data_IF_532315719030
#
_entry.id   IF_532315719030
#
_cell.length_a   1.000
_cell.length_b   1.000
_cell.length_c   1.000
_cell.angle_alpha   90.00
_cell.angle_beta   90.00
_cell.angle_gamma   90.00
#
_symmetry.space_group_name_H-M   'P 1'
#
loop_
_entity.id
_entity.type
_entity.pdbx_description
1 polymer ?
#
# COMPACT_ATOMS: atom_id res chain seq x y z
N UNK A 1 16.61 9.09 -27.77
CA UNK A 1 14.97 8.93 -28.18
C UNK A 1 13.88 8.40 -27.77
N UNK A 2 13.90 7.47 -27.52
CA UNK A 2 12.94 6.38 -26.65
C UNK A 2 11.94 7.24 -25.31
N UNK A 3 12.70 8.24 -24.77
CA UNK A 3 12.51 8.93 -23.34
C UNK A 3 11.94 10.10 -24.00
N UNK A 4 10.86 10.82 -22.93
CA UNK A 4 10.62 11.95 -23.13
C UNK A 4 11.84 13.32 -22.98
N UNK A 5 12.15 14.04 -23.42
CA UNK A 5 13.09 15.05 -22.41
C UNK A 5 12.98 15.98 -21.21
N UNK A 6 11.27 15.76 -20.84
CA UNK A 6 10.84 16.05 -19.87
C UNK A 6 9.13 15.40 -19.56
N UNK A 7 9.11 15.51 -18.19
CA UNK A 7 7.47 14.85 -17.87
C UNK A 7 6.69 16.13 -16.75
N UNK A 8 5.92 15.89 -16.91
CA UNK A 8 4.61 16.64 -16.23
C UNK A 8 4.34 15.83 -14.89
N UNK A 9 4.60 16.80 -13.90
CA UNK A 9 4.39 16.26 -12.66
C UNK A 9 3.45 17.28 -11.83
N UNK A 10 2.04 17.48 -11.46
CA UNK A 10 0.80 18.33 -11.07
C UNK A 10 0.86 18.03 -9.34
N UNK A 11 1.08 19.03 -8.90
CA UNK A 11 0.39 18.25 -7.14
C UNK A 11 -0.37 19.53 -6.67
N UNK A 12 -1.36 19.55 -6.12
CA UNK A 12 -2.22 20.13 -5.30
C UNK A 12 -2.86 20.20 -3.90
N UNK A 13 -2.42 20.99 -3.21
CA UNK A 13 -3.26 20.66 -2.22
C UNK A 13 -3.80 21.36 -1.14
N UNK A 14 -4.99 21.58 -0.89
CA UNK A 14 -5.54 22.61 -0.33
C UNK A 14 -6.11 22.28 1.23
N UNK A 15 -6.05 22.86 2.76
CA UNK A 15 -5.93 22.44 3.77
C UNK A 15 -6.49 24.10 4.44
N UNK A 16 -7.90 23.42 5.32
CA UNK A 16 -7.91 24.15 6.74
C UNK A 16 -8.38 24.01 7.49
N UNK A 17 -7.66 24.65 8.50
CA UNK A 17 -7.92 24.60 9.69
C UNK A 17 -8.06 25.91 10.71
N UNK A 18 -8.98 25.13 12.22
CA UNK A 18 -9.34 26.40 12.90
C UNK A 18 -9.77 25.57 14.12
N UNK A 19 -10.47 26.25 15.29
CA UNK A 19 -10.96 25.84 15.93
C UNK A 19 -11.66 26.90 17.37
N UNK A 20 -11.98 26.17 18.24
CA UNK A 20 -12.16 27.36 19.65
C UNK A 20 -11.30 26.88 20.84
N UNK A 21 -11.74 27.28 21.65
CA UNK A 21 -10.90 26.86 23.22
C UNK A 21 -11.11 24.94 23.19
N UNK A 22 -12.09 24.58 23.63
CA UNK A 22 -12.46 23.22 23.11
C UNK A 22 -12.23 21.89 21.68
N UNK A 23 -11.93 22.60 20.73
CA UNK A 23 -12.38 21.94 19.56
C UNK A 23 -11.19 22.38 18.67
N UNK A 24 -10.37 21.53 18.05
CA UNK A 24 -9.57 22.16 17.31
C UNK A 24 -9.43 20.55 15.99
N UNK A 25 -9.53 21.32 14.48
CA UNK A 25 -9.69 20.26 13.39
C UNK A 25 -8.39 20.79 12.51
N UNK A 26 -8.52 20.17 11.60
CA UNK A 26 -7.60 20.08 10.31
C UNK A 26 -8.34 19.58 8.79
N UNK A 27 -8.26 19.92 7.89
CA UNK A 27 -9.18 19.47 6.43
C UNK A 27 -8.05 19.25 5.62
N UNK A 28 -7.71 18.73 5.29
CA UNK A 28 -6.47 18.24 3.54
C UNK A 28 -7.26 17.83 3.12
N UNK A 29 -6.91 17.98 1.60
CA UNK A 29 -7.17 17.81 0.32
C UNK A 29 -6.39 17.56 -0.55
N UNK A 30 -5.62 16.63 -0.95
CA UNK A 30 -4.79 16.63 -2.07
C UNK A 30 -4.82 15.34 -3.13
N UNK A 31 -4.36 16.40 -4.39
CA UNK A 31 -3.96 15.66 -5.75
C UNK A 31 -2.48 15.74 -6.36
N UNK A 32 -2.41 14.34 -6.71
CA UNK A 32 -0.97 14.60 -7.54
C UNK A 32 -1.74 13.68 -8.70
N UNK A 33 -0.87 14.24 -9.93
CA UNK A 33 -1.04 13.41 -11.42
C UNK A 33 0.57 13.78 -12.17
N UNK A 34 1.08 11.97 -12.08
CA UNK A 34 2.45 12.36 -12.32
C UNK A 34 2.46 11.21 -13.98
N UNK A 35 3.12 11.77 -14.64
CA UNK A 35 3.30 10.91 -16.58
C UNK A 35 4.58 10.25 -15.91
N UNK A 36 4.97 8.79 -16.55
CA UNK A 36 6.09 8.61 -16.93
C UNK A 36 6.37 9.31 -18.34
N UNK A 37 7.74 8.77 -18.22
CA UNK A 37 9.24 9.21 -19.22
C UNK A 37 9.55 8.43 -20.82
N UNK A 38 8.35 7.60 -20.81
CA UNK A 38 8.55 7.24 -22.00
C UNK A 38 7.61 7.66 -23.03
N UNK A 39 8.10 7.89 -24.65
CA UNK A 39 7.32 8.79 -25.36
C UNK A 39 5.63 7.83 -25.99
N UNK A 40 5.95 6.58 -25.92
CA UNK A 40 4.88 5.95 -26.82
C UNK A 40 4.21 4.98 -25.19
N UNK A 41 3.51 5.16 -25.24
CA UNK A 41 2.16 4.06 -24.36
C UNK A 41 2.60 4.34 -23.08
N UNK A 42 2.92 5.57 -22.07
CA UNK A 42 3.52 6.30 -21.30
C UNK A 42 2.65 5.76 -19.93
N UNK A 43 3.34 5.55 -19.10
CA UNK A 43 2.37 5.59 -17.68
C UNK A 43 2.06 6.77 -17.22
N UNK A 44 1.29 6.68 -16.09
CA UNK A 44 0.63 7.42 -15.63
C UNK A 44 0.05 7.02 -14.33
N UNK A 45 -0.05 7.96 -13.30
CA UNK A 45 0.00 7.79 -11.76
C UNK A 45 -0.85 9.20 -11.39
N UNK A 46 -2.12 8.53 -11.03
CA UNK A 46 -2.97 9.72 -10.52
C UNK A 46 -3.32 9.22 -9.12
N UNK A 47 -3.17 10.23 -7.80
CA UNK A 47 -2.98 10.11 -6.30
C UNK A 47 -4.19 11.24 -6.20
N UNK A 48 -4.73 10.91 -5.19
CA UNK A 48 -6.30 11.57 -4.72
C UNK A 48 -6.19 11.41 -2.91
N UNK A 49 -5.99 12.48 -2.37
CA UNK A 49 -6.05 11.78 -0.70
C UNK A 49 -6.47 12.84 0.31
N UNK A 50 -7.37 12.46 1.26
CA UNK A 50 -8.34 13.44 2.11
C UNK A 50 -7.80 12.95 3.53
N UNK A 51 -7.52 13.57 4.14
CA UNK A 51 -7.08 13.23 5.37
C UNK A 51 -8.14 14.71 6.31
N UNK A 52 -8.78 14.10 7.30
CA UNK A 52 -9.40 15.05 8.89
C UNK A 52 -8.85 14.06 10.18
N UNK A 53 -8.64 15.42 10.74
CA UNK A 53 -8.46 15.48 12.32
C UNK A 53 -9.43 16.00 13.28
N UNK A 54 -9.52 16.07 14.29
CA UNK A 54 -10.39 16.59 15.14
C UNK A 54 -10.49 16.39 16.60
N UNK A 55 -9.74 17.47 17.47
CA UNK A 55 -9.50 16.54 18.83
C UNK A 55 -10.33 17.71 19.65
N UNK A 56 -11.61 17.41 20.22
CA UNK A 56 -12.04 17.87 21.21
C UNK A 56 -11.95 17.24 22.84
N UNK A 57 -12.11 18.63 23.61
CA UNK A 57 -12.52 18.71 25.11
C UNK A 57 -13.37 18.99 25.51
N UNK A 58 -14.50 17.70 25.65
CA UNK A 58 -15.89 17.27 25.78
C UNK A 58 -16.10 18.05 27.24
N UNK A 59 -15.09 17.53 28.18
CA UNK A 59 -14.80 18.40 29.79
C UNK A 59 -13.43 18.13 30.21
N UNK A 60 -13.27 18.64 31.26
CA UNK A 60 -11.76 19.26 31.19
C UNK A 60 -11.87 17.86 32.14
N UNK A 61 -11.72 16.86 32.24
CA UNK A 61 -11.28 15.69 32.04
C UNK A 61 -11.30 14.16 31.26
N UNK A 62 -11.98 14.92 30.17
CA UNK A 62 -12.66 13.99 29.21
C UNK A 62 -12.00 14.83 27.63
N UNK A 63 -10.93 14.33 26.54
CA UNK A 63 -10.99 14.44 25.48
C UNK A 63 -11.24 13.37 24.19
N UNK A 64 -11.24 13.76 23.24
CA UNK A 64 -11.70 13.03 21.79
C UNK A 64 -10.99 13.22 21.08
N UNK A 65 -10.46 12.42 20.02
CA UNK A 65 -9.74 12.29 18.85
C UNK A 65 -10.76 11.53 18.16
N UNK A 66 -10.63 11.94 16.87
CA UNK A 66 -10.71 11.44 15.41
C UNK A 66 -9.82 11.70 14.13
N UNK A 67 -9.37 10.82 14.02
CA UNK A 67 -8.85 11.14 12.69
C UNK A 67 -9.10 10.18 11.33
N UNK A 68 -9.35 10.69 9.86
CA UNK A 68 -9.97 9.79 8.96
C UNK A 68 -8.53 10.36 7.55
N UNK A 69 -8.02 8.87 7.20
CA UNK A 69 -7.36 9.42 6.10
C UNK A 69 -8.12 8.47 5.44
N UNK A 70 -7.98 8.95 3.61
CA UNK A 70 -8.82 8.36 2.96
C UNK A 70 -7.04 8.54 1.81
N UNK A 71 -7.07 7.78 0.84
CA UNK A 71 -6.15 7.88 -0.44
C UNK A 71 -6.62 6.94 -1.42
N UNK A 72 -6.75 7.18 -2.53
CA UNK A 72 -7.14 6.73 -3.64
C UNK A 72 -5.72 6.77 -4.39
N UNK A 73 -5.35 5.48 -4.92
CA UNK A 73 -4.18 5.84 -6.14
C UNK A 73 -4.15 5.15 -7.34
N UNK A 74 -4.45 5.32 -8.39
CA UNK A 74 -4.30 4.42 -9.65
C UNK A 74 -2.70 4.77 -10.84
N UNK A 75 -2.12 3.62 -10.72
CA UNK A 75 -1.19 3.47 -11.64
C UNK A 75 -1.69 2.89 -13.17
N UNK A 76 -1.72 3.54 -14.20
CA UNK A 76 -1.95 2.92 -15.53
C UNK A 76 -0.45 2.48 -16.53
N UNK A 77 0.04 1.39 -17.02
CA UNK A 77 0.99 1.24 -17.63
C UNK A 77 0.63 0.20 -18.79
N UNK A 78 1.94 0.38 -19.81
CA UNK A 78 1.14 -0.48 -21.06
C UNK A 78 1.39 -2.23 -20.42
N UNK A 79 0.91 -3.22 -20.54
CA UNK A 79 0.90 -4.65 -20.05
C UNK A 79 1.60 -5.12 -21.09
N UNK A 80 2.98 -5.11 -20.55
CA UNK A 80 3.95 -6.16 -21.06
C UNK A 80 3.93 -7.47 -20.55
N UNK A 81 3.88 -8.86 -21.99
CA UNK A 81 3.93 -10.00 -21.38
C UNK A 81 5.64 -10.10 -21.67
N UNK A 82 6.58 -10.18 -20.55
CA UNK A 82 7.70 -11.21 -20.85
C UNK A 82 7.61 -11.86 -19.85
N UNK A 83 8.02 -13.53 -20.05
CA UNK A 83 7.89 -14.85 -19.62
C UNK A 83 8.92 -14.79 -17.72
N UNK A 84 7.97 -13.82 -16.99
CA UNK A 84 8.41 -14.13 -15.71
C UNK A 84 9.13 -13.24 -15.44
N UNK A 85 9.94 -12.06 -15.71
CA UNK A 85 11.50 -11.42 -15.39
C UNK A 85 11.92 -9.97 -15.81
N UNK A 86 11.09 -10.11 -16.96
CA UNK A 86 11.68 -8.21 -17.38
C UNK A 86 10.02 -7.32 -17.76
N UNK A 87 10.66 -5.92 -16.83
CA UNK A 87 10.30 -4.93 -16.87
C UNK A 87 10.68 -4.58 -18.15
N UNK A 88 10.26 -3.48 -18.64
CA UNK A 88 10.53 -2.33 -19.82
C UNK A 88 11.93 -2.07 -19.54
N UNK A 89 12.41 -1.72 -18.74
CA UNK A 89 14.05 -1.03 -18.98
C UNK A 89 14.96 -2.21 -18.79
N UNK A 90 14.44 -3.74 -18.27
CA UNK A 90 15.42 -4.88 -18.40
C UNK A 90 15.73 -5.32 -20.12
N UNK A 91 14.24 -5.07 -20.80
CA UNK A 91 14.78 -5.11 -22.19
C UNK A 91 15.12 -3.95 -22.60
N UNK A 92 14.44 -2.82 -22.66
CA UNK A 92 15.32 -1.71 -23.33
C UNK A 92 17.14 -1.77 -23.25
N UNK A 93 17.43 -2.41 -21.97
CA UNK A 93 18.99 -2.74 -21.93
C UNK A 93 19.54 -3.78 -22.38
N UNK A 94 18.85 -4.48 -22.32
CA UNK A 94 19.69 -5.91 -23.37
C UNK A 94 19.37 -5.89 -24.77
N UNK A 95 18.24 -4.90 -25.29
CA UNK A 95 18.35 -5.03 -26.66
C UNK A 95 19.45 -4.66 -27.16
N UNK A 96 19.87 -5.42 -28.15
CA UNK A 96 21.38 -5.45 -29.04
C UNK A 96 21.03 -4.21 -29.79
N UNK A 97 22.00 -3.68 -30.00
CA UNK A 97 21.68 -2.25 -30.76
C UNK A 97 22.15 -2.81 -32.47
N UNK A 98 22.56 -3.91 -32.53
CA UNK A 98 22.56 -4.36 -34.29
C UNK A 98 20.68 -4.56 -34.23
N UNK A 99 19.81 -5.31 -33.89
CA UNK A 99 18.93 -5.23 -34.23
C UNK A 99 17.91 -4.07 -34.24
N UNK A 100 16.99 -3.79 -35.33
CA UNK A 100 16.71 -2.54 -36.08
C UNK A 100 15.34 -2.39 -35.11
N UNK A 101 15.37 -0.95 -34.82
CA UNK A 101 14.10 -0.30 -33.69
C UNK A 101 13.07 -0.10 -34.57
N UNK A 102 13.64 0.19 -36.27
CA UNK A 102 12.52 0.69 -37.57
C UNK A 102 11.69 -0.07 -37.45
N UNK A 103 10.69 0.33 -38.63
CA UNK A 103 10.03 -0.46 -39.59
C UNK A 103 10.71 -1.11 -41.02
N UNK A 104 10.01 -1.57 -41.51
CA UNK A 104 9.88 -1.74 -43.17
C UNK A 104 8.74 -1.85 -43.34
N UNK A 105 8.57 -1.00 -44.49
CA UNK A 105 7.45 -1.22 -45.11
C UNK A 105 6.17 -1.01 -44.49
N UNK A 106 6.34 -0.22 -43.16
CA UNK A 106 5.09 -0.23 -42.52
C UNK A 106 4.81 -0.98 -41.47
N UNK A 107 5.55 -1.62 -41.49
CA UNK A 107 5.39 -2.99 -40.07
C UNK A 107 6.59 -3.19 -39.80
N UNK A 108 6.79 -2.55 -38.01
CA UNK A 108 7.62 -2.37 -37.27
C UNK A 108 8.41 -4.08 -37.26
N UNK A 109 9.79 -3.89 -36.81
CA UNK A 109 10.18 -4.85 -36.07
C UNK A 109 10.03 -5.20 -34.72
N UNK A 110 10.19 -6.49 -34.26
CA UNK A 110 10.17 -6.72 -33.02
C UNK A 110 11.24 -6.47 -32.36
N UNK A 111 10.55 -5.48 -31.12
CA UNK A 111 11.60 -4.74 -30.49
C UNK A 111 11.18 -4.43 -28.82
N UNK A 112 11.89 -4.19 -28.11
CA UNK A 112 10.81 -3.73 -26.85
C UNK A 112 10.37 -2.42 -26.96
N UNK A 113 10.22 -1.66 -27.97
CA UNK A 113 9.65 -0.45 -28.18
C UNK A 113 8.25 -0.78 -29.22
N UNK A 114 8.34 -1.58 -29.77
CA UNK A 114 7.24 -2.23 -30.39
C UNK A 114 6.32 -2.98 -29.38
N UNK A 115 6.89 -4.08 -28.59
CA UNK A 115 5.99 -4.40 -27.48
C UNK A 115 5.48 -3.20 -26.88
N UNK A 116 6.48 -2.36 -26.42
CA UNK A 116 5.40 -1.04 -25.59
C UNK A 116 4.44 -0.48 -26.46
N UNK A 117 5.34 0.15 -27.54
CA UNK A 117 3.63 0.89 -28.51
C UNK A 117 2.68 -0.14 -28.62
N UNK A 118 2.57 -1.48 -28.80
CA UNK A 118 1.10 -2.21 -29.41
C UNK A 118 0.88 -2.70 -28.02
N UNK A 119 1.46 -2.52 -26.28
CA UNK A 119 0.89 -2.93 -25.85
C UNK A 119 -0.28 -2.45 -25.19
N UNK A 120 -1.85 -3.34 -25.07
CA UNK A 120 -2.14 -2.67 -24.45
C UNK A 120 -2.20 -2.29 -22.66
N UNK A 121 -3.30 -2.21 -21.67
CA UNK A 121 -2.81 -1.22 -20.51
C UNK A 121 -3.02 -2.18 -19.43
N UNK A 122 -1.97 -2.22 -18.28
CA UNK A 122 -2.32 -2.22 -17.03
C UNK A 122 -2.76 -1.60 -16.13
N UNK A 123 -3.87 -1.49 -14.86
CA UNK A 123 -4.22 -0.73 -14.46
C UNK A 123 -4.22 -1.60 -13.01
N UNK A 124 -3.48 -0.62 -11.93
CA UNK A 124 -3.48 -0.71 -10.33
C UNK A 124 -4.16 0.27 -9.82
N UNK A 125 -5.57 -0.38 -8.98
CA UNK A 125 -5.92 1.26 -8.05
C UNK A 125 -6.16 0.43 -6.93
N UNK A 126 -5.23 1.21 -6.04
CA UNK A 126 -5.09 1.15 -4.34
C UNK A 126 -6.22 2.04 -3.99
N UNK A 127 -7.22 1.39 -3.14
CA UNK A 127 -7.90 2.49 -2.10
C UNK A 127 -7.25 2.13 -0.68
N UNK A 128 -7.19 2.97 0.03
CA UNK A 128 -6.81 2.85 1.64
C UNK A 128 -7.51 3.87 1.85
N UNK A 129 -8.27 3.50 3.38
CA UNK A 129 -9.01 4.14 4.76
C UNK A 129 -8.26 3.87 5.85
N UNK A 130 -8.23 4.94 6.79
CA UNK A 130 -7.37 4.42 7.89
C UNK A 130 -8.72 5.68 9.04
N UNK A 131 -9.83 5.08 9.57
CA UNK A 131 -10.11 6.00 10.55
C UNK A 131 -9.55 5.04 12.22
N UNK A 132 -8.69 6.26 12.55
CA UNK A 132 -8.89 6.14 14.05
C UNK A 132 -9.93 6.94 15.21
N UNK A 133 -9.97 6.35 16.61
CA UNK A 133 -10.71 7.25 17.04
C UNK A 133 -10.07 6.97 18.64
N UNK A 134 -9.85 8.05 19.19
CA UNK A 134 -9.15 7.95 20.84
C UNK A 134 -9.93 9.17 21.75
N UNK A 135 -9.96 8.31 22.67
CA UNK A 135 -10.34 9.28 24.11
C UNK A 135 -9.08 8.96 25.13
N UNK A 136 -9.34 10.24 25.78
CA UNK A 136 -8.40 10.54 26.82
C UNK A 136 -9.41 10.89 28.33
N UNK A 137 -9.60 9.73 29.26
CA UNK A 137 -10.18 10.84 30.42
C UNK A 137 -9.27 10.61 31.38
N UNK A 138 -9.09 11.43 32.38
CA UNK A 138 -8.44 12.24 33.56
C UNK A 138 -9.35 12.20 34.51
N UNK A 139 -9.36 10.87 35.27
CA UNK A 139 -10.44 10.71 36.27
C UNK A 139 -10.20 11.37 37.92
N UNK A 140 -8.99 11.82 38.12
CA UNK A 140 -7.68 12.46 39.25
C UNK A 140 -6.92 12.93 38.13
N UNK A 141 -6.38 14.15 39.03
CA UNK A 141 -5.16 15.07 38.65
C UNK A 141 -3.71 14.02 37.96
N UNK A 142 -3.56 13.11 38.56
CA UNK A 142 -2.02 12.56 38.38
C UNK A 142 -2.42 11.52 37.18
N UNK A 143 -3.80 11.27 36.70
CA UNK A 143 -4.36 9.71 36.39
C UNK A 143 -4.57 10.19 34.55
N UNK A 144 -3.91 9.49 33.95
CA UNK A 144 -4.66 9.25 32.36
C UNK A 144 -4.90 8.22 31.72
N UNK A 145 -6.21 7.72 31.57
CA UNK A 145 -7.00 7.07 30.94
C UNK A 145 -6.93 6.74 29.48
N UNK A 146 -6.19 6.67 28.98
CA UNK A 146 -6.56 6.69 27.23
C UNK A 146 -6.72 5.22 26.60
N UNK A 147 -7.84 5.25 25.46
CA UNK A 147 -8.04 4.11 25.04
C UNK A 147 -8.02 4.75 23.30
N UNK A 148 -7.38 3.93 22.30
CA UNK A 148 -7.31 4.31 21.05
C UNK A 148 -7.86 3.07 20.19
N UNK A 149 -8.77 3.02 19.06
CA UNK A 149 -9.38 1.80 18.47
C UNK A 149 -8.83 2.41 17.02
N UNK A 150 -7.95 1.58 16.13
CA UNK A 150 -7.69 2.12 14.54
C UNK A 150 -8.42 1.27 13.38
N UNK A 151 -8.98 1.43 12.92
CA UNK A 151 -9.89 0.57 11.51
C UNK A 151 -8.95 1.30 10.25
N UNK A 152 -8.48 -0.17 9.64
CA UNK A 152 -7.66 0.10 8.48
C UNK A 152 -7.75 -0.44 7.29
N UNK A 153 -8.18 -0.17 6.04
CA UNK A 153 -8.56 -1.13 4.63
C UNK A 153 -8.04 -0.39 4.09
N UNK A 154 -7.61 -1.45 3.33
CA UNK A 154 -6.46 -1.41 2.05
C UNK A 154 -7.39 -2.19 1.10
N UNK A 155 -8.01 -2.06 0.01
CA UNK A 155 -8.06 -2.68 -0.93
C UNK A 155 -7.72 -1.95 -2.60
N UNK A 156 -7.42 -3.16 -3.09
CA UNK A 156 -6.27 -3.13 -4.52
C UNK A 156 -7.00 -4.05 -5.84
N UNK A 157 -7.74 -2.98 -6.52
CA UNK A 157 -7.64 -3.68 -7.73
C UNK A 157 -6.65 -3.71 -8.98
N UNK A 158 -6.38 -5.00 -9.87
CA UNK A 158 -5.62 -4.69 -10.54
C UNK A 158 -6.20 -5.24 -11.95
N UNK A 159 -6.36 -4.46 -12.87
CA UNK A 159 -6.95 -5.47 -14.65
C UNK A 159 -5.69 -5.16 -15.52
N UNK A 160 -5.29 -6.70 -15.74
CA UNK A 160 -4.55 -6.71 -17.34
C UNK A 160 -4.92 -7.49 -18.36
N UNK A 161 -5.03 -6.34 -19.78
CA UNK A 161 -5.26 -6.90 -20.56
C UNK A 161 -4.26 -7.34 -21.52
N UNK A 162 -4.28 -8.37 -21.93
CA UNK A 162 -3.26 -8.82 -22.94
C UNK A 162 -4.02 -8.17 -24.35
N UNK A 163 -3.10 -8.26 -25.49
CA UNK A 163 -3.37 -8.00 -26.78
C UNK A 163 -2.52 -8.64 -27.30
N UNK A 164 -2.58 -8.27 -28.87
CA UNK A 164 -1.75 -8.85 -30.09
C UNK A 164 -0.74 -8.02 -30.60
N UNK A 165 0.57 -8.62 -29.92
CA UNK A 165 1.66 -7.77 -30.36
C UNK A 165 2.73 -8.15 -31.66
N UNK A 166 2.82 -7.72 -32.57
CA UNK A 166 3.01 -8.47 -33.97
C UNK A 166 4.03 -6.93 -34.72
N UNK A 167 4.56 -7.77 -35.33
CA UNK A 167 5.46 -7.12 -36.41
C UNK A 167 6.34 -8.25 -37.47
N UNK A 168 7.56 -7.97 -37.63
CA UNK A 168 8.80 -9.13 -37.98
C UNK A 168 9.57 -9.26 -37.55
N UNK A 169 9.58 -10.77 -37.59
CA UNK A 169 10.40 -10.91 -36.51
C UNK A 169 11.58 -12.00 -36.73
N UNK A 170 12.32 -12.01 -36.27
CA UNK A 170 14.10 -11.88 -36.72
C UNK A 170 14.55 -13.12 -35.74
N UNK A 171 13.91 -13.83 -34.68
CA UNK A 171 14.45 -14.55 -33.43
C UNK A 171 13.82 -16.26 -33.81
N UNK A 172 12.07 -16.48 -34.79
CA UNK A 172 11.47 -17.81 -34.79
C UNK A 172 11.50 -17.82 -35.92
N UNK A 173 12.79 -17.24 -36.75
CA UNK A 173 12.33 -17.90 -38.11
C UNK A 173 13.75 -17.93 -39.14
N UNK A 174 13.81 -19.03 -39.61
CA UNK A 174 14.80 -19.16 -41.07
C UNK A 174 15.37 -17.98 -41.93
N UNK A 175 13.88 -17.61 -42.25
CA UNK A 175 13.62 -16.18 -42.58
C UNK A 175 13.69 -14.91 -42.20
N UNK A 176 14.73 -13.66 -41.71
CA UNK A 176 14.76 -12.72 -40.61
C UNK A 176 13.15 -11.69 -40.89
N UNK A 177 12.67 -11.58 -42.09
CA UNK A 177 11.62 -10.76 -42.81
C UNK A 177 10.60 -11.56 -42.69
N UNK A 178 10.16 -12.36 -41.93
CA UNK A 178 8.83 -13.19 -41.89
C UNK A 178 8.08 -12.21 -40.76
N UNK A 179 7.00 -11.84 -41.26
CA UNK A 179 5.95 -11.34 -40.33
C UNK A 179 5.55 -12.55 -39.39
N UNK A 180 5.45 -12.00 -37.59
CA UNK A 180 4.54 -12.70 -37.02
C UNK A 180 3.57 -11.61 -36.15
N UNK A 181 2.04 -12.32 -36.29
CA UNK A 181 0.82 -11.68 -36.27
C UNK A 181 0.75 -11.65 -34.63
N UNK A 182 1.66 -12.45 -34.08
CA UNK A 182 1.23 -12.56 -32.41
C UNK A 182 2.91 -13.07 -31.60
N UNK A 183 4.29 -12.64 -31.37
CA UNK A 183 5.07 -12.95 -30.90
C UNK A 183 5.08 -13.20 -29.28
N UNK A 184 4.07 -13.39 -28.92
CA UNK A 184 3.54 -14.19 -27.40
C UNK A 184 2.27 -15.31 -27.89
N UNK A 185 2.31 -14.81 -28.98
CA UNK A 185 0.41 -16.52 -29.37
C UNK A 185 -0.62 -15.96 -28.17
N UNK A 186 -1.18 -17.26 -28.44
CA UNK A 186 -2.54 -17.22 -27.59
C UNK A 186 -2.37 -16.69 -25.73
N UNK A 187 -1.31 -17.35 -25.55
CA UNK A 187 -0.98 -16.91 -24.44
C UNK A 187 -0.65 -15.34 -23.45
N UNK A 188 -0.56 -14.66 -25.10
CA UNK A 188 -0.86 -12.80 -24.34
C UNK A 188 -2.30 -12.09 -24.40
N UNK A 189 -2.86 -12.77 -25.22
CA UNK A 189 -4.23 -12.60 -25.64
C UNK A 189 -5.02 -12.86 -24.21
N UNK A 190 -5.17 -12.21 -23.40
CA UNK A 190 -6.57 -12.43 -22.37
C UNK A 190 -6.28 -11.60 -21.27
N UNK A 191 -7.18 -11.71 -20.46
CA UNK A 191 -7.46 -10.59 -19.43
C UNK A 191 -7.63 -10.85 -17.83
N UNK A 192 -7.16 -10.42 -17.46
CA UNK A 192 -6.45 -10.64 -15.95
C UNK A 192 -7.44 -9.63 -14.94
N UNK A 193 -8.35 -10.27 -13.87
CA UNK A 193 -8.54 -9.63 -12.68
C UNK A 193 -8.12 -9.89 -11.36
N UNK A 194 -7.46 -8.77 -10.67
CA UNK A 194 -7.17 -9.56 -9.23
C UNK A 194 -7.56 -8.21 -8.21
N UNK A 195 -8.60 -8.66 -7.22
CA UNK A 195 -8.71 -7.93 -6.11
C UNK A 195 -8.45 -8.67 -5.13
N UNK A 196 -7.86 -7.45 -4.41
CA UNK A 196 -7.38 -8.30 -3.04
C UNK A 196 -7.77 -7.16 -1.91
N UNK A 197 -8.24 -7.58 -0.17
CA UNK A 197 -8.34 -6.53 0.27
C UNK A 197 -7.74 -6.96 1.84
N UNK A 198 -7.17 -6.02 2.19
CA UNK A 198 -6.46 -6.09 3.82
C UNK A 198 -7.23 -5.37 5.41
N UNK A 199 -8.00 -5.71 5.92
CA UNK A 199 -8.58 -4.81 6.92
C UNK A 199 -7.66 -5.45 8.12
N UNK A 200 -7.44 -4.52 9.10
CA UNK A 200 -6.62 -4.19 10.07
C UNK A 200 -7.50 -3.53 10.84
N UNK A 201 -7.63 -4.12 12.82
CA UNK A 201 -8.13 -3.59 13.43
C UNK A 201 -7.71 -3.22 14.58
N UNK A 202 -6.92 -2.40 14.87
CA UNK A 202 -5.69 -2.06 16.31
C UNK A 202 -6.43 -1.37 17.49
N UNK A 203 -6.43 -2.02 18.71
CA UNK A 203 -7.31 -1.55 19.90
C UNK A 203 -5.88 -1.71 20.75
N UNK A 204 -5.85 -0.35 21.43
CA UNK A 204 -5.18 -0.33 22.36
C UNK A 204 -5.24 0.75 23.74
N UNK A 205 -5.13 0.43 24.63
CA UNK A 205 -6.06 1.01 26.42
C UNK A 205 -4.91 1.32 27.40
N UNK A 206 -4.88 2.30 27.66
CA UNK A 206 -3.74 2.07 28.78
C UNK A 206 -3.57 3.11 29.94
N UNK A 207 -3.42 2.75 30.46
CA UNK A 207 -3.06 3.90 31.86
C UNK A 207 -2.14 4.71 32.30
N UNK A 208 -2.10 5.81 32.54
CA UNK A 208 -0.85 6.79 32.87
C UNK A 208 -0.67 7.32 34.33
N UNK A 209 -0.02 6.85 35.60
CA UNK A 209 -0.19 7.29 36.94
C UNK A 209 1.33 8.54 36.82
N UNK A 210 1.02 9.93 36.70
CA UNK A 210 2.44 10.33 37.23
C UNK A 210 2.66 11.68 38.65
N UNK A 211 3.40 11.16 39.21
CA UNK A 211 3.49 12.07 40.23
C UNK A 211 4.93 11.90 40.70
N UNK A 212 4.97 13.95 41.23
CA UNK A 212 6.00 14.28 42.47
C UNK A 212 5.58 14.29 43.67
N UNK A 213 7.00 13.63 44.12
CA UNK A 213 6.84 13.78 45.96
C UNK A 213 8.00 14.81 46.35
N UNK A 214 7.27 15.53 47.23
CA UNK A 214 8.54 16.40 47.80
C UNK A 214 9.37 16.98 47.21
N UNK A 215 8.93 17.36 45.73
CA UNK A 215 9.33 17.71 44.26
C UNK A 215 11.07 17.56 44.17
N UNK A 216 11.48 16.47 44.64
CA UNK A 216 12.47 15.17 44.62
C UNK A 216 12.23 14.18 43.54
N UNK A 217 11.26 13.67 43.69
CA UNK A 217 10.91 12.24 43.17
C UNK A 217 9.97 12.41 42.40
N UNK A 218 10.54 11.97 41.02
CA UNK A 218 8.97 11.94 40.01
C UNK A 218 8.90 10.44 39.79
N UNK A 219 7.73 10.27 39.77
CA UNK A 219 7.28 8.95 39.75
C UNK A 219 6.47 8.48 38.63
N UNK A 220 6.56 8.06 36.97
CA UNK A 220 5.69 7.65 36.24
C UNK A 220 5.09 6.44 36.09
N UNK A 221 4.05 5.83 35.81
CA UNK A 221 3.82 4.35 35.89
C UNK A 221 2.79 4.41 34.62
N UNK A 222 3.05 3.24 34.09
CA UNK A 222 2.13 3.15 32.85
C UNK A 222 2.07 1.57 32.84
N UNK A 223 0.42 0.93 32.32
CA UNK A 223 0.21 -0.16 32.20
C UNK A 223 -1.12 -0.20 31.36
N UNK A 224 -0.81 -1.16 30.32
CA UNK A 224 -1.35 -1.29 29.02
C UNK A 224 -1.59 -2.98 28.15
N UNK A 225 -2.71 -2.49 27.41
CA UNK A 225 -2.92 -3.52 26.25
C UNK A 225 -2.67 -3.02 25.10
N UNK A 226 -2.38 -4.02 24.13
CA UNK A 226 -2.75 -3.78 22.72
C UNK A 226 -3.07 -4.82 22.09
N UNK A 227 -3.93 -4.82 21.01
CA UNK A 227 -4.80 -6.18 20.47
C UNK A 227 -4.82 -5.93 18.75
N UNK A 228 -4.38 -6.76 17.89
CA UNK A 228 -4.29 -6.46 16.47
C UNK A 228 -5.10 -7.72 15.57
N UNK A 229 -6.05 -7.56 14.56
CA UNK A 229 -6.17 -8.18 13.78
C UNK A 229 -6.13 -8.45 12.39
N UNK A 230 -5.86 -8.92 11.59
CA UNK A 230 -5.47 -8.44 10.28
C UNK A 230 -6.14 -9.48 9.74
N UNK A 231 -7.05 -9.13 8.59
CA UNK A 231 -7.46 -10.50 7.98
C UNK A 231 -6.72 -9.83 6.05
N UNK A 232 -6.99 -10.66 5.18
CA UNK A 232 -6.10 -10.51 4.07
C UNK A 232 -6.86 -11.61 3.27
N UNK A 233 -7.72 -11.29 2.23
CA UNK A 233 -8.39 -12.23 1.35
C UNK A 233 -7.91 -11.71 -0.40
N UNK A 234 -7.76 -12.57 -0.96
CA UNK A 234 -7.07 -11.88 -2.76
C UNK A 234 -7.95 -12.71 -3.14
N UNK A 235 -8.43 -12.57 -4.55
CA UNK A 235 -9.06 -13.03 -5.78
C UNK A 235 -8.38 -12.75 -7.46
N UNK A 236 -8.36 -13.86 -7.97
CA UNK A 236 -7.50 -13.38 -9.14
C UNK A 236 -8.54 -14.63 -10.38
N UNK A 237 -9.01 -13.80 -11.58
CA UNK A 237 -9.16 -14.43 -12.58
C UNK A 237 -8.67 -14.27 -13.76
N UNK A 238 -8.51 -14.92 -14.67
CA UNK A 238 -7.52 -15.20 -16.08
C UNK A 238 -8.20 -15.70 -16.99
N UNK A 239 -9.04 -15.27 -17.79
CA UNK A 239 -9.33 -15.88 -19.17
C UNK A 239 -8.77 -15.41 -20.41
N UNK A 240 -8.31 -16.48 -21.17
CA UNK A 240 -8.13 -16.03 -22.56
C UNK A 240 -8.96 -16.23 -23.95
N UNK A 241 -8.58 -15.79 -24.66
CA UNK A 241 -8.97 -15.19 -26.25
C UNK A 241 -10.25 -13.81 -25.91
N UNK A 242 -10.12 -12.84 -25.67
CA UNK A 242 -10.80 -11.96 -26.33
C UNK A 242 -11.06 -12.01 -27.16
N UNK A 243 -12.63 -11.75 -27.19
CA UNK A 243 -13.08 -11.00 -29.11
C UNK A 243 -12.99 -9.85 -29.29
N UNK A 244 -12.88 -8.79 -28.28
CA UNK A 244 -13.05 -7.24 -28.58
C UNK A 244 -11.59 -6.66 -27.61
N UNK A 245 -10.69 -6.12 -28.39
CA UNK A 245 -9.19 -5.84 -27.32
C UNK A 245 -9.93 -4.41 -26.99
N UNK A 246 -10.82 -3.76 -27.32
CA UNK A 246 -11.34 -2.55 -26.68
C UNK A 246 -12.06 -2.20 -25.49
N UNK A 247 -12.89 -4.03 -25.31
CA UNK A 247 -13.86 -4.26 -24.46
C UNK A 247 -13.08 -5.06 -23.32
N UNK A 248 -11.94 -5.25 -23.14
CA UNK A 248 -11.12 -6.71 -22.36
C UNK A 248 -12.00 -7.23 -21.00
N UNK A 249 -13.23 -7.88 -21.00
CA UNK A 249 -13.69 -8.20 -19.86
C UNK A 249 -13.70 -9.27 -19.92
N UNK A 250 -14.03 -10.31 -18.78
CA UNK A 250 -13.15 -11.91 -18.30
C UNK A 250 -14.75 -12.47 -18.78
N UNK A 251 -16.17 -11.91 -19.03
CA UNK A 251 -17.09 -12.62 -19.65
C UNK A 251 -17.45 -12.14 -20.92
N UNK A 252 -16.44 -11.30 -21.60
CA UNK A 252 -16.46 -11.25 -23.40
C UNK A 252 -15.21 -11.97 -23.75
N UNK A 253 -14.24 -12.66 -23.04
CA UNK A 253 -13.12 -14.05 -23.80
C UNK A 253 -14.34 -14.92 -23.45
N UNK A 254 -13.46 -15.86 -24.36
CA UNK A 254 -14.39 -17.23 -24.97
C UNK A 254 -13.31 -18.47 -24.63
N UNK A 255 -12.41 -18.13 -24.54
CA UNK A 255 -11.45 -19.10 -24.20
C UNK A 255 -11.20 -20.15 -22.21
N UNK A 256 -10.21 -20.52 -22.18
CA UNK A 256 -10.54 -21.42 -20.70
C UNK A 256 -10.11 -20.19 -19.94
N UNK A 257 -11.28 -20.13 -18.33
CA UNK A 257 -10.95 -19.37 -17.35
C UNK A 257 -10.53 -20.04 -16.42
N UNK A 258 -8.56 -19.26 -15.93
CA UNK A 258 -8.45 -19.88 -15.20
C UNK A 258 -8.46 -19.07 -13.80
N UNK A 259 -8.77 -19.82 -13.04
CA UNK A 259 -8.28 -19.08 -11.13
C UNK A 259 -6.97 -19.58 -10.79
N UNK A 260 -6.56 -18.10 -10.65
CA UNK A 260 -4.80 -18.74 -10.43
C UNK A 260 -4.78 -18.75 -9.02
N UNK A 261 -3.99 -20.06 -8.88
CA UNK A 261 -3.73 -20.03 -7.34
C UNK A 261 -3.28 -19.07 -6.00
N UNK A 262 -3.58 -18.10 -6.59
CA UNK A 262 -3.81 -16.60 -5.86
C UNK A 262 -4.95 -15.95 -4.82
N UNK A 263 -5.53 -16.47 -5.29
CA UNK A 263 -7.28 -16.92 -3.99
C UNK A 263 -6.71 -17.73 -2.68
N UNK A 264 -6.18 -16.52 -2.13
CA UNK A 264 -6.13 -17.04 -0.35
C UNK A 264 -6.89 -16.53 0.56
N UNK A 265 -6.35 -16.72 2.05
CA UNK A 265 -7.04 -16.31 2.96
C UNK A 265 -6.23 -16.02 3.69
N UNK A 266 -6.03 -15.25 4.91
CA UNK A 266 -5.02 -15.19 5.95
C UNK A 266 -5.18 -14.69 6.64
N UNK A 267 -5.44 -15.14 8.00
CA UNK A 267 -5.76 -14.23 9.01
C UNK A 267 -4.23 -14.30 10.18
N UNK A 268 -4.22 -12.96 10.82
CA UNK A 268 -3.14 -12.69 12.10
C UNK A 268 -3.75 -11.92 13.23
N UNK A 269 -3.57 -12.35 14.22
CA UNK A 269 -3.83 -11.75 15.69
C UNK A 269 -2.93 -11.62 16.62
N UNK A 270 -2.28 -10.87 16.82
CA UNK A 270 -1.67 -10.53 18.14
C UNK A 270 -2.08 -9.75 19.20
N UNK A 271 -1.66 -9.87 20.59
CA UNK A 271 -2.37 -9.00 21.97
C UNK A 271 -0.43 -9.17 22.69
N UNK A 272 -0.89 -7.82 22.98
CA UNK A 272 0.43 -7.42 24.13
C UNK A 272 -0.38 -7.11 25.40
N UNK A 273 0.64 -7.38 26.75
CA UNK A 273 0.04 -6.64 28.31
C UNK A 273 1.16 -5.45 28.11
N UNK A 274 1.77 -4.91 28.63
CA UNK A 274 2.55 -4.09 28.71
C UNK A 274 2.27 -2.88 30.08
N UNK A 275 3.82 -2.66 30.83
CA UNK A 275 3.86 -1.78 31.72
C UNK A 275 4.94 -1.27 31.80
N UNK A 276 5.05 -0.18 32.49
CA UNK A 276 6.52 0.73 32.29
C UNK A 276 6.49 1.76 33.76
N UNK A 277 7.94 1.95 34.62
CA UNK A 277 8.32 2.36 35.54
C UNK A 277 9.64 3.49 34.94
N UNK A 278 8.73 5.08 35.15
CA UNK A 278 10.02 5.87 35.45
C UNK A 278 9.90 6.07 36.41
N UNK A 279 11.62 6.18 37.65
CA UNK A 279 11.86 7.00 38.82
C UNK A 279 12.62 7.95 37.98
N UNK A 280 12.71 9.40 38.58
CA UNK A 280 13.82 10.19 38.72
C UNK A 280 13.90 10.84 40.05
N UNK A 281 14.72 11.47 40.64
CA UNK A 281 15.38 11.66 41.15
C UNK A 281 15.96 13.06 41.42
N UNK A 282 15.65 14.10 41.33
CA UNK A 282 16.53 15.40 41.18
C UNK A 282 16.48 15.78 39.49
N UNK A 283 16.28 15.07 38.76
CA UNK A 283 16.75 15.44 36.97
C UNK A 283 17.50 14.67 37.38
N UNK A 284 18.64 14.06 38.40
CA UNK A 284 19.83 13.48 37.99
C UNK A 284 20.19 11.92 37.95
N UNK A 285 19.64 11.38 38.72
CA UNK A 285 19.21 9.43 39.02
C UNK A 285 17.99 9.42 37.99
N UNK A 286 18.03 8.33 37.05
CA UNK A 286 17.10 8.14 36.88
C UNK A 286 16.99 6.36 36.44
N UNK A 287 15.82 5.83 36.21
CA UNK A 287 15.74 4.44 36.48
C UNK A 287 14.13 4.05 35.53
N UNK A 288 14.16 2.94 34.53
CA UNK A 288 12.99 3.22 33.95
C UNK A 288 13.34 1.27 33.83
N UNK A 289 12.28 1.00 33.90
CA UNK A 289 11.32 -0.31 34.04
C UNK A 289 10.69 -0.82 33.37
N UNK A 290 10.67 -1.48 31.91
CA UNK A 290 10.10 -1.79 30.93
C UNK A 290 9.57 -3.63 31.12
N UNK A 291 8.59 -3.80 30.85
CA UNK A 291 7.95 -5.19 30.63
C UNK A 291 6.98 -5.49 29.41
N UNK A 292 6.97 -6.46 28.66
CA UNK A 292 5.99 -6.82 27.37
C UNK A 292 5.77 -8.42 27.31
N UNK A 293 4.55 -8.36 27.75
CA UNK A 293 3.97 -9.85 27.45
C UNK A 293 3.14 -10.13 26.12
N UNK A 294 4.23 -10.44 25.27
CA UNK A 294 3.06 -10.40 23.88
C UNK A 294 2.85 -12.08 23.11
N UNK A 295 1.93 -12.17 22.40
CA UNK A 295 1.13 -12.76 21.87
C UNK A 295 0.69 -13.17 20.13
N UNK A 296 1.14 -13.90 20.23
CA UNK A 296 1.15 -13.64 17.93
C UNK A 296 0.57 -15.43 18.18
N UNK A 297 -0.78 -15.32 16.73
CA UNK A 297 -1.00 -15.97 16.24
C UNK A 297 -0.20 -17.34 14.85
N UNK A 298 0.62 -16.56 14.97
CA UNK A 298 2.03 -16.92 14.11
C UNK A 298 2.97 -18.40 15.04
N UNK A 299 2.57 -18.37 15.89
CA UNK A 299 3.03 -19.45 16.78
C UNK A 299 2.19 -20.48 16.88
N UNK A 300 2.50 -21.75 17.29
CA UNK A 300 1.78 -22.95 17.83
C UNK A 300 0.95 -22.54 18.95
N UNK A 301 0.06 -23.61 19.04
CA UNK A 301 -0.78 -23.55 20.41
C UNK A 301 0.73 -23.77 21.88
N UNK A 302 1.01 -23.02 22.53
CA UNK A 302 1.44 -23.12 23.77
C UNK A 302 3.23 -22.63 23.63
N UNK A 303 3.43 -22.11 22.40
CA UNK A 303 4.40 -20.98 22.54
C UNK A 303 4.20 -19.68 21.85
N UNK A 304 3.03 -19.26 21.75
CA UNK A 304 2.42 -18.13 21.30
C UNK A 304 2.45 -16.74 22.02
N UNK A 305 2.91 -16.86 23.20
CA UNK A 305 3.71 -15.68 24.76
C UNK A 305 4.54 -15.94 24.88
N UNK A 306 5.28 -14.56 25.30
CA UNK A 306 6.65 -14.47 25.46
C UNK A 306 7.04 -13.14 26.47
N UNK A 307 7.57 -12.83 27.50
CA UNK A 307 7.85 -12.02 27.80
C UNK A 307 9.37 -11.51 27.43
N UNK A 308 8.92 -9.98 27.81
CA UNK A 308 10.70 -9.19 26.97
C UNK A 308 10.65 -8.37 28.66
N UNK A 309 11.67 -8.10 29.02
CA UNK A 309 11.67 -7.43 29.86
C UNK A 309 13.01 -6.53 29.53
N UNK A 310 13.38 -5.52 29.70
CA UNK A 310 14.44 -4.01 30.01
C UNK A 310 14.51 -3.21 30.96
N UNK A 311 15.40 -2.99 31.35
CA UNK A 311 15.82 -2.03 32.20
C UNK A 311 16.85 -0.95 31.84
N UNK A 312 17.29 0.56 32.25
CA UNK A 312 17.60 1.17 32.06
C UNK A 312 18.20 1.95 32.99
N UNK A 313 19.10 2.68 32.82
CA UNK A 313 19.82 3.52 34.45
C UNK A 313 20.66 4.67 33.45
N UNK A 314 20.79 5.94 34.36
CA UNK A 314 21.16 7.19 34.11
C UNK A 314 21.42 7.83 34.86
N UNK A 315 22.37 9.05 35.07
CA UNK A 315 22.86 9.50 36.15
C UNK A 315 23.45 11.25 35.69
#
# INVERSE_FOLDING_TARGET
MFMKDWTPQQKHNLSVSGGSDKTTYNISLGYLNQQGILKVNTDEYDRYNFNANVNTQIRDWWSVRANVMFSRSTKSEPYQYTSGYTDVWYYLLRWPSFYPYADYQGIPFRSAMTEIAQANRESLTNNFTRVNLGTTINPIKDLAINFDYTFALLNDYQKRNGGEVGGWDMFNSSNPLTYNSSFYGATHNRVVERSRYTMSNTFKAYATYEKSFVQKHNLKVMVGMDAETREKLGHSSDRRTLVNFDKPEINLAIGDQYVDGTTYHNDFAAAGFFGRINYDYMGKYLLEVNARYDGSSKFPSGDQWALFPSVSAGW
#
